data_IF_128832018781
#
_entry.id   IF_128832018781
#
_cell.length_a   1.000
_cell.length_b   1.000
_cell.length_c   1.000
_cell.angle_alpha   90.00
_cell.angle_beta   90.00
_cell.angle_gamma   90.00
#
_symmetry.space_group_name_H-M   'P 1'
#
loop_
_entity.id
_entity.type
_entity.pdbx_description
1 polymer ?
#
# COMPACT_ATOMS: atom_id res chain seq x y z
N UNK A 1 17.76 -3.41 -4.68
CA UNK A 1 16.05 -3.01 -4.67
C UNK A 1 16.03 -1.74 -5.58
N UNK A 2 15.22 -2.05 -6.76
CA UNK A 2 15.03 -1.04 -7.14
C UNK A 2 14.47 0.42 -6.25
N UNK A 3 15.54 1.60 -6.28
CA UNK A 3 14.96 2.72 -5.50
C UNK A 3 13.66 3.59 -6.60
N UNK A 4 12.26 3.32 -6.52
CA UNK A 4 11.29 3.81 -6.87
C UNK A 4 11.53 5.29 -7.30
N UNK A 5 11.10 5.75 -8.02
CA UNK A 5 11.01 7.41 -8.17
C UNK A 5 9.57 7.70 -7.12
N UNK A 6 9.99 7.50 -6.01
CA UNK A 6 9.01 7.31 -4.58
C UNK A 6 8.81 9.37 -4.37
N UNK A 7 9.84 9.89 -4.56
CA UNK A 7 9.80 11.26 -3.22
C UNK A 7 8.46 11.72 -3.87
N UNK A 8 8.57 12.31 -5.65
CA UNK A 8 7.40 12.84 -6.06
C UNK A 8 5.76 12.45 -5.91
N UNK A 9 5.73 11.22 -5.81
CA UNK A 9 4.53 10.79 -5.60
C UNK A 9 3.75 10.92 -3.95
N UNK A 10 4.89 10.67 -2.69
CA UNK A 10 4.52 10.56 -1.91
C UNK A 10 4.30 12.06 -1.04
N UNK A 11 4.72 13.21 -1.73
CA UNK A 11 4.26 14.48 -1.63
C UNK A 11 3.02 15.03 -2.19
N UNK A 12 2.32 14.40 -3.10
CA UNK A 12 1.09 14.66 -3.42
C UNK A 12 -0.24 15.05 -2.99
N UNK A 13 -1.03 15.98 -3.48
CA UNK A 13 -1.93 16.10 -2.42
C UNK A 13 -2.88 15.03 -2.32
N UNK A 14 -3.48 15.23 -0.82
CA UNK A 14 -4.31 13.51 -0.93
C UNK A 14 -5.05 13.19 -1.90
N UNK A 15 -5.93 13.70 -2.53
CA UNK A 15 -7.22 13.44 -3.79
C UNK A 15 -5.92 12.76 -4.88
N UNK A 16 -4.65 13.68 -5.64
CA UNK A 16 -3.96 12.70 -6.51
C UNK A 16 -3.02 11.83 -6.11
N UNK A 17 -2.60 11.69 -4.63
CA UNK A 17 -2.02 10.10 -3.99
C UNK A 17 -3.12 9.11 -4.55
N UNK A 18 -4.39 9.29 -3.36
CA UNK A 18 -4.94 8.08 -3.84
C UNK A 18 -5.25 8.00 -5.32
N UNK A 19 -5.73 8.64 -6.19
CA UNK A 19 -5.96 8.54 -7.65
C UNK A 19 -4.63 7.76 -8.15
N UNK A 20 -3.81 8.25 -7.97
CA UNK A 20 -2.60 7.01 -8.69
C UNK A 20 -2.50 6.24 -7.94
N UNK A 21 -2.95 5.64 -6.74
CA UNK A 21 -3.26 4.08 -5.94
C UNK A 21 -4.16 3.60 -7.17
N UNK A 22 -4.95 4.15 -6.86
CA UNK A 22 -6.54 3.30 -7.81
C UNK A 22 -5.81 2.96 -9.28
N UNK A 23 -5.04 3.68 -9.76
CA UNK A 23 -4.61 3.98 -10.99
C UNK A 23 -3.87 2.60 -11.60
N UNK A 24 -2.75 2.83 -10.57
CA UNK A 24 -1.21 2.50 -10.88
C UNK A 24 -1.45 0.59 -10.29
N UNK A 25 -2.29 0.34 -9.05
CA UNK A 25 -2.59 -0.52 -8.49
C UNK A 25 -4.29 -1.34 -8.48
N UNK A 26 -4.56 -0.94 -9.09
CA UNK A 26 -6.01 -0.74 -9.79
C UNK A 26 -6.97 -0.95 -8.65
N UNK A 27 -6.75 -0.88 -7.62
CA UNK A 27 -7.32 -0.69 -6.30
C UNK A 27 -8.83 -0.04 -6.53
N UNK A 28 -10.27 -0.48 -5.67
CA UNK A 28 -10.75 0.55 -5.14
C UNK A 28 -10.33 1.57 -4.14
N UNK A 29 -11.24 2.46 -4.30
CA UNK A 29 -11.57 3.53 -2.81
C UNK A 29 -11.41 2.43 -1.55
N UNK A 30 -12.57 1.69 -1.02
CA UNK A 30 -12.49 1.17 0.14
C UNK A 30 -11.41 0.31 0.05
N UNK A 31 -10.72 -0.27 -0.96
CA UNK A 31 -9.62 -1.08 -0.20
C UNK A 31 -8.14 0.05 0.16
N UNK A 32 -8.10 0.74 -0.92
CA UNK A 32 -7.61 2.22 -0.05
C UNK A 32 -7.39 3.01 1.23
N UNK A 33 -9.19 3.09 1.35
CA UNK A 33 -8.84 3.48 3.13
C UNK A 33 -8.80 2.63 3.70
N UNK A 34 -8.94 0.62 3.57
CA UNK A 34 -8.79 -0.07 5.11
C UNK A 34 -7.67 0.28 4.58
N UNK A 35 -6.96 0.20 3.93
CA UNK A 35 -5.16 -0.22 4.01
C UNK A 35 -4.85 1.48 4.34
N UNK A 36 -5.00 2.53 4.38
CA UNK A 36 -4.60 3.46 4.45
C UNK A 36 -5.36 3.41 6.48
N UNK A 37 -6.25 3.11 6.97
CA UNK A 37 -6.43 2.85 8.15
C UNK A 37 -5.77 1.86 8.86
N UNK A 38 -5.81 1.06 8.22
CA UNK A 38 -4.56 0.16 9.16
C UNK A 38 -3.33 0.30 9.38
N UNK A 39 -2.35 1.37 8.23
CA UNK A 39 -1.25 1.29 9.13
C UNK A 39 -1.22 2.73 9.86
N UNK A 40 -2.15 3.93 9.96
CA UNK A 40 -2.71 4.53 10.85
C UNK A 40 -2.55 3.97 12.29
N UNK A 41 -3.48 2.56 12.46
CA UNK A 41 -3.77 2.07 13.52
C UNK A 41 -2.69 1.16 14.02
N UNK A 42 -1.75 1.13 13.55
CA UNK A 42 0.08 0.61 13.79
C UNK A 42 1.16 1.51 13.95
N UNK A 43 0.22 2.99 14.11
CA UNK A 43 1.21 4.19 14.83
C UNK A 43 1.90 4.52 13.38
N UNK A 44 1.62 4.51 12.33
CA UNK A 44 2.53 5.13 11.46
C UNK A 44 1.89 5.77 11.23
N UNK A 45 1.87 7.53 12.46
CA UNK A 45 1.12 8.54 11.94
C UNK A 45 1.85 9.38 10.84
N UNK A 46 3.43 9.79 10.52
CA UNK A 46 3.43 10.81 9.82
C UNK A 46 3.21 10.20 8.25
N UNK A 47 2.86 11.15 7.96
CA UNK A 47 1.88 11.11 6.28
C UNK A 47 2.90 9.83 5.03
N UNK A 48 4.40 10.57 5.06
CA UNK A 48 4.75 10.04 4.13
C UNK A 48 5.16 8.98 4.05
N UNK A 49 5.56 8.71 5.81
CA UNK A 49 6.30 7.13 6.11
C UNK A 49 4.26 6.12 5.51
N UNK A 50 3.57 6.49 5.95
CA UNK A 50 2.30 6.51 5.95
C UNK A 50 1.63 5.73 4.27
N UNK A 51 2.33 6.45 3.75
CA UNK A 51 2.21 6.54 1.82
C UNK A 51 3.47 5.96 1.30
N UNK A 52 4.36 5.57 2.12
CA UNK A 52 5.51 4.76 1.55
C UNK A 52 5.18 3.64 1.95
N UNK A 53 4.65 3.23 3.34
CA UNK A 53 3.86 1.94 3.54
C UNK A 53 3.00 1.21 2.39
N UNK A 54 2.28 1.93 2.23
CA UNK A 54 0.69 1.73 1.51
C UNK A 54 1.12 1.21 -0.08
N UNK A 55 2.44 2.05 -0.36
CA UNK A 55 3.08 1.61 -1.73
C UNK A 55 3.71 0.22 -1.71
N UNK A 56 4.80 0.43 -0.77
CA UNK A 56 5.06 -0.83 -0.55
C UNK A 56 4.43 -2.39 -0.13
N UNK A 57 3.19 -1.66 0.24
CA UNK A 57 2.14 -3.18 0.48
C UNK A 57 1.39 -3.38 -0.76
N UNK A 58 0.92 -2.35 -1.69
CA UNK A 58 0.92 -2.91 -3.02
C UNK A 58 1.76 -3.53 -3.62
N UNK A 59 2.55 -3.12 -3.69
CA UNK A 59 3.87 -3.24 -4.51
C UNK A 59 3.79 -4.97 -4.17
N UNK A 60 4.21 -5.09 -2.42
CA UNK A 60 4.18 -6.29 -2.30
C UNK A 60 3.23 -7.19 -2.58
N UNK A 61 2.06 -6.68 -2.97
CA UNK A 61 0.88 -8.06 -2.75
C UNK A 61 0.73 -8.28 -4.85
N UNK A 62 0.86 -6.88 -5.69
CA UNK A 62 1.41 -7.28 -6.53
C UNK A 62 2.70 -8.09 -7.22
N UNK A 63 3.80 -8.37 -6.65
CA UNK A 63 4.40 -9.38 -6.88
C UNK A 63 4.22 -10.75 -5.84
N UNK A 64 3.42 -10.92 -4.69
CA UNK A 64 3.34 -11.91 -4.57
C UNK A 64 1.95 -12.69 -5.57
N UNK A 65 0.98 -11.66 -5.80
CA UNK A 65 0.06 -12.41 -6.90
C UNK A 65 0.28 -12.83 -8.29
N UNK A 66 1.83 -12.11 -8.88
CA UNK A 66 2.34 -12.37 -10.49
C UNK A 66 1.28 -12.10 -11.25
N UNK A 67 0.54 -10.77 -10.82
CA UNK A 67 -0.71 -10.18 -11.88
C UNK A 67 0.10 -9.16 -12.03
N UNK A 68 -0.61 -8.63 -13.52
CA UNK A 68 -0.48 -7.82 -14.07
C UNK A 68 -1.38 -6.68 -14.19
N UNK A 69 -1.52 -6.03 -12.39
CA UNK A 69 -1.76 -4.93 -12.35
C UNK A 69 -2.99 -4.89 -11.78
N UNK A 70 -3.66 -6.09 -11.40
CA UNK A 70 -5.06 -5.91 -11.01
C UNK A 70 -4.97 -6.96 -9.52
N UNK A 71 -4.97 -6.15 -8.39
CA UNK A 71 -4.48 -6.68 -7.43
C UNK A 71 -6.31 -7.40 -6.87
N UNK A 72 -6.38 -8.51 -6.78
CA UNK A 72 -7.49 -9.26 -6.02
C UNK A 72 -7.38 -9.46 -4.49
N UNK A 73 -8.48 -9.22 -3.46
CA UNK A 73 -8.75 -9.71 -2.56
C UNK A 73 -10.06 -10.57 -2.06
N UNK A 74 -9.60 -12.09 -2.30
CA UNK A 74 -11.08 -12.73 -1.36
C UNK A 74 -11.34 -12.19 -0.22
N UNK A 75 -12.62 -12.80 0.22
CA UNK A 75 -13.48 -12.56 1.76
C UNK A 75 -11.86 -12.95 2.70
N UNK A 76 -11.73 -11.98 3.48
CA UNK A 76 -10.81 -11.60 4.58
C UNK A 76 -9.15 -11.48 4.42
N UNK A 77 -9.07 -11.76 2.88
CA UNK A 77 -7.79 -11.78 2.41
C UNK A 77 -7.26 -10.64 2.80
N UNK A 78 -7.48 -9.73 2.44
CA UNK A 78 -6.37 -8.42 2.47
C UNK A 78 -6.10 -7.82 3.95
N UNK A 79 -6.49 -7.77 5.37
CA UNK A 79 -6.31 -8.23 6.74
C UNK A 79 -5.17 -9.03 6.75
N UNK A 80 -4.96 -10.58 5.94
CA UNK A 80 -4.44 -11.64 5.88
C UNK A 80 -2.82 -11.16 5.49
N UNK A 81 -2.99 -10.08 4.01
CA UNK A 81 -1.96 -9.89 3.50
C UNK A 81 -1.08 -8.28 4.04
N UNK A 82 -2.02 -7.51 4.85
CA UNK A 82 -1.44 -6.64 5.40
C UNK A 82 -0.35 -7.09 6.84
N UNK A 83 -1.21 -8.37 7.44
CA UNK A 83 -0.04 -8.67 8.53
C UNK A 83 0.77 -9.28 8.00
N UNK A 84 0.41 -10.27 7.04
CA UNK A 84 2.05 -10.67 6.50
C UNK A 84 3.12 -9.94 5.71
N UNK A 85 2.57 -8.61 5.53
CA UNK A 85 3.31 -7.84 5.06
C UNK A 85 3.96 -7.20 6.02
N UNK A 86 3.44 -6.62 7.48
CA UNK A 86 3.94 -5.80 8.11
C UNK A 86 5.01 -6.78 9.30
N UNK A 87 4.56 -7.99 8.92
CA UNK A 87 5.90 -8.72 9.72
C UNK A 87 6.83 -9.08 8.83
N UNK A 88 7.34 -8.73 8.16
CA UNK A 88 7.91 -8.33 6.81
C UNK A 88 8.73 -6.97 7.26
N UNK A 89 7.78 -5.93 7.46
CA UNK A 89 8.16 -4.50 7.42
C UNK A 89 8.55 -4.14 8.54
N UNK A 90 8.62 -4.82 9.41
CA UNK A 90 9.31 -4.59 10.74
C UNK A 90 11.08 -5.09 10.75
N UNK A 91 10.74 -6.02 10.04
CA UNK A 91 12.12 -6.54 10.44
C UNK A 91 13.04 -5.90 9.49
N UNK A 92 12.63 -5.00 8.62
CA UNK A 92 13.25 -4.18 7.44
C UNK A 92 13.62 -2.56 7.85
N UNK A 93 12.98 -2.05 8.74
CA UNK A 93 13.26 -0.87 9.81
C UNK A 93 14.21 -0.85 10.69
#
# INVERSE_FOLDING_TARGET
MEKFQTDTHLHMPDLLFVRFCEEEYKVNRGVYNTVEKWFYDQEVHNILQRREAILSFFLFVRTCQKSDGKIKFGHGGLTQLLKKFWCQYKVAQ
#
